data_IF_956212976889
#
_entry.id   IF_956212976889
#
_cell.length_a   1.000
_cell.length_b   1.000
_cell.length_c   1.000
_cell.angle_alpha   90.00
_cell.angle_beta   90.00
_cell.angle_gamma   90.00
#
_symmetry.space_group_name_H-M   'P 1'
#
loop_
_entity.id
_entity.type
_entity.pdbx_description
1 polymer ?
#
# COMPACT_ATOMS: atom_id res chain seq x y z
N UNK A 1 -15.23 13.31 2.14
CA UNK A 1 -15.01 12.65 0.73
C UNK A 1 -13.79 11.57 0.91
N UNK A 2 -13.71 10.81 -0.29
CA UNK A 2 -12.62 9.38 -0.03
C UNK A 2 -11.91 9.70 -0.94
N UNK A 3 -10.70 10.72 -0.42
CA UNK A 3 -9.71 10.86 -1.70
C UNK A 3 -8.68 9.46 -2.37
N UNK A 4 -9.12 8.33 -1.88
CA UNK A 4 -8.22 7.12 -1.89
C UNK A 4 -9.24 6.02 -2.37
N UNK A 5 -10.70 6.48 -3.08
CA UNK A 5 -11.78 5.45 -3.63
C UNK A 5 -12.07 6.37 -4.81
N UNK A 6 -11.94 5.41 -5.95
CA UNK A 6 -12.22 6.18 -7.69
C UNK A 6 -12.73 5.09 -8.64
N UNK A 7 -13.02 5.30 -9.51
CA UNK A 7 -13.53 4.29 -10.44
C UNK A 7 -12.24 3.57 -11.36
N UNK A 8 -12.53 2.89 -12.16
CA UNK A 8 -10.91 2.57 -12.69
C UNK A 8 -10.05 3.76 -14.25
N UNK A 9 -11.57 4.57 -14.45
CA UNK A 9 -11.08 6.09 -15.08
C UNK A 9 -10.64 7.15 -14.27
N UNK A 10 -10.37 6.89 -12.56
CA UNK A 10 -10.41 7.80 -12.00
C UNK A 10 -11.23 8.87 -11.29
N UNK A 11 -12.39 8.45 -11.35
CA UNK A 11 -13.51 9.47 -11.14
C UNK A 11 -13.80 9.60 -10.06
N UNK A 12 -13.05 10.36 -8.91
CA UNK A 12 -13.36 10.31 -7.24
C UNK A 12 -14.96 10.27 -7.15
N UNK A 13 -15.61 10.57 -7.65
CA UNK A 13 -17.17 10.67 -7.70
C UNK A 13 -18.02 9.25 -7.76
N UNK A 14 -17.45 8.63 -8.32
CA UNK A 14 -17.82 7.38 -8.90
C UNK A 14 -17.77 6.47 -7.32
N UNK A 15 -18.25 6.73 -6.52
CA UNK A 15 -18.24 5.71 -5.12
C UNK A 15 -19.25 5.38 -4.96
N UNK A 16 -19.48 3.71 -4.65
CA UNK A 16 -20.52 2.94 -3.82
C UNK A 16 -21.75 3.96 -3.15
N UNK A 17 -22.57 3.47 -3.31
CA UNK A 17 -24.22 3.93 -2.66
C UNK A 17 -24.44 3.75 -1.47
N UNK A 18 -23.48 2.73 -1.10
CA UNK A 18 -24.06 2.01 0.06
C UNK A 18 -23.21 2.18 0.77
N UNK A 19 -23.63 3.35 2.02
CA UNK A 19 -22.82 3.49 3.14
C UNK A 19 -22.36 2.35 3.89
N UNK A 20 -22.41 1.28 3.65
CA UNK A 20 -21.76 0.29 4.76
C UNK A 20 -20.26 -0.40 4.29
N UNK A 21 -20.28 -0.24 2.72
CA UNK A 21 -19.40 -0.19 2.22
C UNK A 21 -18.10 0.78 2.23
N UNK A 22 -18.79 1.78 1.92
CA UNK A 22 -17.53 2.82 2.69
C UNK A 22 -17.42 2.63 3.65
N UNK A 23 -17.48 2.09 5.11
CA UNK A 23 -17.52 1.86 6.24
C UNK A 23 -16.11 0.62 6.20
N UNK A 24 -16.39 -0.28 5.12
CA UNK A 24 -15.44 -1.13 5.39
C UNK A 24 -13.93 -0.80 4.44
N UNK A 25 -14.64 0.14 3.30
CA UNK A 25 -13.44 0.43 2.71
C UNK A 25 -12.48 1.68 3.74
N UNK A 26 -12.97 2.55 4.28
CA UNK A 26 -12.22 3.10 5.60
C UNK A 26 -11.68 2.30 6.64
N UNK A 27 -11.93 1.28 6.98
CA UNK A 27 -11.41 0.44 8.36
C UNK A 27 -10.26 -0.26 7.33
N UNK A 28 -10.66 -0.64 5.92
CA UNK A 28 -9.34 -1.59 5.30
C UNK A 28 -8.29 -0.96 5.03
N UNK A 29 -8.69 0.72 4.51
CA UNK A 29 -7.46 1.74 4.20
C UNK A 29 -6.86 1.73 5.69
N UNK A 30 -7.46 2.49 7.06
CA UNK A 30 -6.52 2.39 8.12
C UNK A 30 -5.98 1.27 8.70
N UNK A 31 -6.36 -0.04 8.60
CA UNK A 31 -5.86 -1.37 8.40
C UNK A 31 -3.87 -1.19 8.03
N UNK A 32 -4.06 -0.98 6.43
CA UNK A 32 -3.03 -1.09 5.66
C UNK A 32 -2.32 -0.11 6.16
N UNK A 33 -2.90 1.15 6.64
CA UNK A 33 -1.39 2.63 7.01
C UNK A 33 -1.15 1.95 8.23
N UNK A 34 -1.75 1.07 8.67
CA UNK A 34 -1.49 0.66 10.46
C UNK A 34 0.14 -0.09 10.03
N UNK A 35 -0.37 -1.22 9.12
CA UNK A 35 0.31 -2.06 8.67
C UNK A 35 1.80 -1.67 8.36
N UNK A 36 1.70 -0.89 6.82
CA UNK A 36 2.62 0.00 6.85
C UNK A 36 3.72 0.92 7.75
N UNK A 37 2.54 1.54 8.83
CA UNK A 37 3.83 2.14 10.10
C UNK A 37 4.37 1.54 10.76
N UNK A 38 3.75 -0.27 10.98
CA UNK A 38 4.10 -0.82 11.62
C UNK A 38 5.29 -1.70 11.64
N UNK A 39 5.47 -1.84 9.86
CA UNK A 39 6.12 -3.02 9.13
C UNK A 39 6.01 -4.09 9.66
N UNK A 40 4.58 -4.50 9.91
CA UNK A 40 4.05 -5.77 10.67
C UNK A 40 3.61 -6.10 9.33
N UNK A 41 3.93 -6.36 8.01
CA UNK A 41 3.45 -7.14 6.80
C UNK A 41 1.76 -6.68 6.30
N UNK A 42 1.86 -6.62 5.37
CA UNK A 42 0.36 -6.56 4.30
C UNK A 42 -0.40 -7.34 4.10
N UNK A 43 -1.41 -7.57 3.74
CA UNK A 43 -2.53 -8.81 3.97
C UNK A 43 -3.23 -8.77 2.46
N UNK A 44 -2.57 -8.51 1.40
CA UNK A 44 -3.52 -8.69 0.03
C UNK A 44 -4.12 -9.28 -0.35
N UNK A 45 -5.79 -8.62 -0.55
CA UNK A 45 -7.05 -9.40 -1.05
C UNK A 45 -6.75 -9.72 -1.81
N UNK A 46 -6.58 -11.29 -1.76
CA UNK A 46 -6.21 -12.52 -3.96
C UNK A 46 -6.99 -13.34 -3.49
N UNK A 47 -8.16 -13.53 -4.94
CA UNK A 47 -9.28 -14.65 -4.76
C UNK A 47 -7.66 -15.88 -5.72
N UNK A 48 -7.74 -16.74 -4.63
CA UNK A 48 -6.85 -17.61 -5.26
C UNK A 48 -7.43 -18.30 -6.49
N UNK A 49 -7.05 -18.84 -7.41
CA UNK A 49 -7.51 -20.00 -8.82
C UNK A 49 -7.17 -21.20 -7.76
N UNK A 50 -8.78 -22.07 -7.90
CA UNK A 50 -9.00 -23.48 -8.03
C UNK A 50 -8.86 -25.10 -8.77
N UNK A 51 -8.60 -25.73 -8.90
CA UNK A 51 -8.44 -26.98 -9.82
C UNK A 51 -10.16 -27.22 -9.83
N UNK A 52 -10.25 -28.51 -10.67
CA UNK A 52 -11.53 -28.78 -10.80
C UNK A 52 -11.79 -29.45 -9.19
N UNK A 53 -11.21 -29.84 -8.44
CA UNK A 53 -11.60 -30.18 -6.86
C UNK A 53 -11.42 -29.29 -5.85
N UNK A 54 -11.25 -28.01 -5.98
CA UNK A 54 -11.74 -26.64 -5.46
C UNK A 54 -10.21 -26.58 -4.63
N UNK A 55 -9.00 -27.13 -4.96
CA UNK A 55 -7.84 -27.13 -4.21
C UNK A 55 -7.06 -25.76 -4.78
N UNK A 56 -6.60 -24.95 -4.25
CA UNK A 56 -6.49 -23.44 -4.10
C UNK A 56 -4.54 -24.10 -5.10
N UNK A 57 -4.26 -23.66 -5.95
CA UNK A 57 -3.54 -23.78 -7.73
C UNK A 57 -2.33 -22.67 -6.25
N UNK A 58 -1.02 -23.33 -6.41
CA UNK A 58 -0.24 -22.85 -5.54
C UNK A 58 0.92 -22.44 -6.32
N UNK A 59 0.98 -23.37 -7.11
CA UNK A 59 2.50 -23.26 -8.51
C UNK A 59 2.69 -21.93 -9.30
N UNK A 60 3.01 -22.17 -10.42
CA UNK A 60 3.61 -20.92 -11.39
C UNK A 60 1.89 -20.51 -12.10
N UNK A 61 0.65 -21.41 -12.20
CA UNK A 61 -0.19 -20.88 -12.67
C UNK A 61 -0.70 -20.17 -11.77
N UNK A 62 -1.14 -20.56 -10.27
CA UNK A 62 -1.41 -20.01 -9.40
C UNK A 62 -1.07 -18.18 -9.22
N UNK A 63 0.18 -18.00 -9.74
CA UNK A 63 0.29 -16.41 -9.66
C UNK A 63 -0.45 -15.77 -10.47
N UNK A 64 -1.40 -16.12 -11.33
CA UNK A 64 -2.12 -15.06 -12.00
C UNK A 64 -3.85 -14.51 -11.26
N UNK A 65 -3.46 -15.34 -10.29
CA UNK A 65 -4.66 -14.57 -9.32
C UNK A 65 -4.16 -13.38 -8.43
N UNK A 66 -2.63 -13.07 -9.09
CA UNK A 66 -2.71 -11.62 -8.76
C UNK A 66 -3.22 -10.25 -9.14
N UNK A 67 -3.09 -10.77 -10.99
CA UNK A 67 -3.30 -10.14 -12.00
C UNK A 67 -5.08 -8.34 -11.38
N UNK A 68 -5.86 -9.20 -10.90
CA UNK A 68 -6.41 -7.93 -10.38
C UNK A 68 -5.93 -6.87 -9.22
N UNK A 69 -5.22 -7.47 -8.37
CA UNK A 69 -4.69 -6.61 -7.10
C UNK A 69 -3.40 -5.74 -7.92
N UNK A 70 -2.67 -6.70 -8.58
CA UNK A 70 -1.36 -5.69 -9.83
C UNK A 70 -2.14 -4.16 -10.44
N UNK A 71 -3.29 -4.92 -11.47
CA UNK A 71 -3.67 -3.81 -12.07
C UNK A 71 -4.63 -2.73 -11.18
N UNK A 72 -5.44 -2.94 -10.03
CA UNK A 72 -6.15 -1.79 -9.24
C UNK A 72 -4.40 -1.28 -8.30
N UNK A 73 -3.17 -1.97 -8.02
CA UNK A 73 -2.08 -1.22 -7.82
C UNK A 73 -1.78 0.13 -8.26
N UNK A 74 -1.89 -0.13 -10.08
CA UNK A 74 -1.20 0.26 -11.04
C UNK A 74 -1.96 1.56 -11.23
N UNK A 75 -3.08 1.12 -11.41
CA UNK A 75 -4.15 2.50 -11.88
C UNK A 75 -4.16 3.32 -10.39
N UNK A 76 -3.61 2.52 -9.41
CA UNK A 76 -3.46 4.34 -8.36
C UNK A 76 -2.21 5.06 -8.42
N UNK A 77 -1.16 3.85 -8.67
CA UNK A 77 0.46 4.70 -9.19
C UNK A 77 -0.49 5.93 -10.37
N UNK A 78 -0.46 5.55 -11.26
CA UNK A 78 -1.72 6.81 -12.15
C UNK A 78 -2.12 7.97 -11.34
N UNK A 79 -2.11 8.09 -10.16
CA UNK A 79 -2.40 9.09 -9.69
C UNK A 79 -1.60 9.72 -8.59
N UNK A 80 -0.53 9.10 -8.59
CA UNK A 80 0.97 9.73 -7.77
C UNK A 80 1.06 10.62 -8.76
N UNK A 81 2.09 11.48 -8.16
CA UNK A 81 2.83 12.90 -9.06
C UNK A 81 3.47 12.31 -9.88
N UNK A 82 3.91 13.21 -10.98
CA UNK A 82 4.29 12.87 -11.99
C UNK A 82 5.97 12.45 -11.80
N UNK A 83 6.28 13.28 -11.10
CA UNK A 83 7.90 12.68 -10.40
C UNK A 83 8.16 11.38 -10.13
N UNK A 84 6.77 10.42 -9.61
CA UNK A 84 7.08 9.49 -8.99
C UNK A 84 6.75 8.38 -10.51
N UNK A 85 5.85 9.15 -11.29
CA UNK A 85 5.49 7.75 -12.60
C UNK A 85 6.83 7.81 -13.45
N UNK A 86 7.58 9.11 -13.18
CA UNK A 86 8.55 9.01 -13.98
C UNK A 86 9.99 8.33 -13.93
N UNK A 87 10.04 8.01 -12.31
CA UNK A 87 11.08 7.50 -11.89
C UNK A 87 11.43 5.76 -11.95
N UNK A 88 12.52 5.92 -12.44
CA UNK A 88 13.62 4.63 -12.81
C UNK A 88 13.22 3.92 -11.63
N UNK A 89 13.89 4.46 -10.43
CA UNK A 89 14.03 3.90 -9.25
C UNK A 89 12.47 3.26 -8.97
N UNK A 90 11.22 3.95 -8.91
CA UNK A 90 9.93 3.38 -8.58
C UNK A 90 9.65 2.61 -9.34
N UNK A 91 9.55 3.18 -10.37
CA UNK A 91 9.82 1.51 -11.34
C UNK A 91 10.62 0.16 -11.40
N UNK A 92 11.46 0.01 -11.02
CA UNK A 92 12.20 -0.84 -10.39
C UNK A 92 11.65 -1.55 -9.37
N UNK A 93 11.18 -0.92 -8.34
CA UNK A 93 10.88 -1.15 -6.96
C UNK A 93 9.44 -1.86 -7.05
N UNK A 94 8.68 -1.35 -8.51
CA UNK A 94 7.55 -1.29 -8.57
C UNK A 94 7.50 -3.30 -9.60
N UNK A 95 8.71 -3.35 -10.05
CA UNK A 95 8.71 -4.46 -11.03
C UNK A 95 8.06 -5.73 -10.26
N UNK A 96 7.74 -6.25 -9.26
CA UNK A 96 6.86 -7.35 -8.70
C UNK A 96 5.71 -7.04 -8.99
N UNK A 97 4.96 -6.37 -8.92
CA UNK A 97 3.59 -5.66 -9.13
C UNK A 97 3.78 -5.75 -10.24
N UNK A 98 4.06 -4.70 -11.48
CA UNK A 98 3.65 -4.40 -13.08
C UNK A 98 4.16 -5.71 -13.85
N UNK A 99 5.26 -6.90 -12.95
CA UNK A 99 5.10 -8.11 -14.16
C UNK A 99 3.89 -8.72 -14.03
N UNK A 100 2.87 -8.78 -12.96
CA UNK A 100 1.75 -9.32 -13.15
C UNK A 100 0.34 -8.91 -13.53
N UNK A 101 0.40 -7.76 -14.53
CA UNK A 101 -0.54 -7.02 -15.27
C UNK A 101 -1.00 -8.42 -16.23
N UNK A 102 -2.23 -7.95 -16.97
CA UNK A 102 -3.04 -8.66 -17.86
C UNK A 102 -2.43 -7.64 -19.18
N UNK A 103 -2.05 -7.78 -20.10
CA UNK A 103 -2.30 -6.88 -21.46
C UNK A 103 -4.08 -6.20 -21.90
N UNK A 104 -4.80 -7.57 -21.64
CA UNK A 104 -6.15 -7.66 -21.95
C UNK A 104 -7.00 -6.12 -20.57
N UNK A 105 -6.40 -6.24 -19.70
CA UNK A 105 -6.58 -4.79 -18.56
C UNK A 105 -6.61 -3.33 -19.22
N UNK A 106 -5.97 -3.40 -20.71
CA UNK A 106 -5.35 -2.32 -21.19
C UNK A 106 -6.55 -1.92 -22.50
N UNK A 107 -6.52 -0.63 -23.40
CA UNK A 107 -7.13 -0.41 -24.47
C UNK A 107 -5.97 -0.94 -25.72
N UNK A 108 -5.13 -0.65 -25.42
CA UNK A 108 -4.17 -1.45 -26.57
C UNK A 108 -3.48 -2.78 -25.93
N UNK A 109 -3.62 -3.59 -25.87
CA UNK A 109 -3.10 -5.36 -25.46
C UNK A 109 -1.83 -5.77 -26.27
N UNK A 110 -1.70 -4.96 -27.65
CA UNK A 110 -0.27 -5.24 -28.00
C UNK A 110 0.97 -4.21 -27.18
N UNK A 111 0.40 -2.98 -27.02
CA UNK A 111 1.63 -2.40 -26.59
C UNK A 111 1.79 -2.35 -24.94
N UNK A 112 0.55 -3.07 -24.38
CA UNK A 112 0.73 -2.91 -22.94
C UNK A 112 1.42 -4.17 -22.83
N UNK A 113 1.56 -5.67 -23.65
CA UNK A 113 2.56 -6.83 -23.62
C UNK A 113 3.89 -6.44 -23.84
N UNK A 114 4.18 -5.24 -24.50
CA UNK A 114 5.62 -5.12 -24.92
C UNK A 114 6.25 -4.35 -23.34
N UNK A 115 5.26 -3.46 -23.01
CA UNK A 115 5.22 -2.53 -21.47
C UNK A 115 5.51 -4.11 -20.28
N UNK A 116 4.57 -4.39 -20.39
CA UNK A 116 5.07 -5.88 -19.34
C UNK A 116 5.91 -6.72 -19.54
N UNK A 117 6.35 -7.17 -20.47
CA UNK A 117 7.68 -8.25 -21.32
C UNK A 117 8.75 -7.30 -20.49
N UNK A 118 8.85 -6.17 -20.13
CA UNK A 118 9.83 -5.30 -19.74
C UNK A 118 10.02 -5.94 -17.91
N UNK A 119 9.24 -6.07 -18.16
CA UNK A 119 9.02 -6.19 -16.22
C UNK A 119 9.40 -7.88 -16.05
N UNK A 120 9.48 -8.74 -17.12
CA UNK A 120 9.26 -10.19 -16.72
C UNK A 120 10.99 -10.75 -17.25
N UNK A 121 11.56 -9.76 -17.38
CA UNK A 121 13.05 -9.93 -17.99
C UNK A 121 13.93 -10.80 -16.93
N UNK A 122 13.94 -10.52 -15.70
CA UNK A 122 14.51 -10.95 -14.34
C UNK A 122 14.13 -12.46 -13.96
N UNK A 123 14.14 -12.63 -12.78
CA UNK A 123 13.56 -13.95 -11.87
C UNK A 123 12.49 -13.87 -11.71
N UNK A 124 11.70 -14.63 -12.76
CA UNK A 124 10.29 -15.05 -12.11
C UNK A 124 9.92 -16.01 -10.96
N UNK A 125 9.13 -15.15 -9.52
CA UNK A 125 8.61 -16.26 -8.98
C UNK A 125 8.47 -17.46 -9.26
N UNK A 126 8.51 -18.78 -8.58
CA UNK A 126 8.10 -20.10 -8.92
C UNK A 126 7.07 -20.91 -8.45
N UNK A 127 5.85 -20.05 -7.80
CA UNK A 127 4.90 -20.37 -7.40
C UNK A 127 4.31 -19.21 -6.86
N UNK A 128 3.04 -19.51 -6.30
CA UNK A 128 1.97 -18.27 -5.79
C UNK A 128 2.60 -17.71 -4.29
N UNK A 129 3.46 -18.28 -3.16
CA UNK A 129 3.59 -18.10 -2.18
C UNK A 129 4.82 -16.81 -2.04
N UNK A 130 5.65 -17.36 -3.29
CA UNK A 130 7.08 -16.29 -4.08
C UNK A 130 6.77 -15.22 -4.35
N UNK A 131 5.45 -15.15 -4.87
CA UNK A 131 5.20 -13.99 -5.78
C UNK A 131 4.49 -13.21 -4.67
N UNK A 132 3.53 -13.65 -3.68
CA UNK A 132 2.90 -12.84 -3.24
C UNK A 132 4.21 -12.33 -2.04
N UNK A 133 5.12 -12.89 -1.55
CA UNK A 133 5.87 -12.15 -0.99
C UNK A 133 6.59 -11.09 -1.28
N UNK A 134 7.12 -11.06 -2.99
CA UNK A 134 8.14 -10.04 -3.46
C UNK A 134 6.83 -8.76 -3.93
N UNK A 135 5.32 -9.23 -3.83
CA UNK A 135 4.39 -8.18 -4.42
C UNK A 135 4.75 -7.07 -3.14
N UNK A 136 4.26 -8.04 -1.70
CA UNK A 136 4.23 -7.12 -0.42
C UNK A 136 5.68 -6.49 0.08
N UNK A 137 6.54 -7.07 -0.60
CA UNK A 137 7.34 -6.16 -0.11
C UNK A 137 8.05 -4.88 -1.38
N UNK A 138 7.43 -5.15 -2.65
CA UNK A 138 7.50 -3.93 -2.81
C UNK A 138 6.68 -2.79 -2.82
N UNK A 139 5.57 -3.43 -2.50
CA UNK A 139 4.42 -2.32 -1.68
C UNK A 139 5.54 -1.77 -0.50
N UNK A 140 6.03 -2.23 0.47
CA UNK A 140 6.66 -1.66 1.65
C UNK A 140 8.30 -1.06 0.84
N UNK A 141 8.85 -1.25 0.05
CA UNK A 141 10.10 -0.71 -0.53
C UNK A 141 9.49 0.52 -1.08
N UNK A 142 8.15 0.84 -1.77
CA UNK A 142 8.32 1.76 -2.15
C UNK A 142 7.53 2.89 -1.16
N UNK A 143 6.43 2.09 -0.45
CA UNK A 143 6.53 3.27 1.24
C UNK A 143 7.81 3.22 1.40
N UNK A 144 8.57 3.02 1.85
CA UNK A 144 9.59 3.73 2.18
C UNK A 144 10.62 4.59 1.25
N UNK A 145 10.87 4.42 0.07
CA UNK A 145 10.99 5.73 -0.84
C UNK A 145 10.11 6.68 -1.05
N UNK A 146 9.23 6.30 -1.08
CA UNK A 146 8.20 7.73 -1.76
C UNK A 146 7.42 8.95 -0.26
N UNK A 147 7.38 8.09 0.87
CA UNK A 147 6.87 8.20 2.37
C UNK A 147 7.13 7.53 3.39
N UNK A 148 8.56 7.63 3.58
CA UNK A 148 9.24 7.00 4.73
C UNK A 148 8.55 7.25 6.18
N UNK A 149 8.43 6.41 7.46
CA UNK A 149 7.95 6.77 8.42
C UNK A 149 9.19 7.91 9.22
N UNK A 150 8.78 8.94 9.67
CA UNK A 150 9.26 9.96 10.11
C UNK A 150 9.19 9.44 11.54
N UNK A 151 10.39 9.82 12.70
CA UNK A 151 9.98 9.75 13.59
C UNK A 151 8.90 10.76 14.15
N UNK A 152 7.68 10.40 15.34
CA UNK A 152 7.14 11.66 15.95
C UNK A 152 7.88 12.79 17.02
N UNK A 153 8.41 13.92 15.96
CA UNK A 153 8.85 15.02 16.90
C UNK A 153 7.99 15.51 17.91
N UNK A 154 7.95 16.05 19.10
CA UNK A 154 7.13 16.82 19.57
C UNK A 154 7.32 17.95 19.17
N UNK A 155 6.85 19.24 18.89
CA UNK A 155 6.39 20.15 18.19
C UNK A 155 6.70 20.96 19.79
N UNK A 156 6.47 20.64 20.80
CA UNK A 156 6.93 21.64 22.27
C UNK A 156 8.42 20.88 22.84
N UNK A 157 9.39 21.33 23.30
CA UNK A 157 10.35 20.93 24.37
C UNK A 157 9.74 20.04 25.23
N UNK A 158 10.79 19.04 25.41
CA UNK A 158 10.03 18.26 26.33
C UNK A 158 10.07 18.90 27.90
N UNK A 159 9.12 19.09 28.70
CA UNK A 159 8.64 19.39 29.95
C UNK A 159 10.08 18.52 30.70
N UNK A 160 10.74 19.54 31.45
CA UNK A 160 11.50 19.04 32.51
C UNK A 160 10.78 18.74 33.27
N UNK A 161 11.54 17.81 34.00
CA UNK A 161 10.61 17.23 35.49
C UNK A 161 10.61 18.61 36.48
N UNK A 162 11.52 19.30 36.50
CA UNK A 162 11.41 20.87 37.25
C UNK A 162 11.85 21.93 36.65
N UNK A 163 10.87 22.40 35.64
CA UNK A 163 10.24 23.54 34.78
C UNK A 163 9.08 23.76 35.24
N UNK A 164 8.75 25.18 34.82
CA UNK A 164 7.22 25.27 35.12
C UNK A 164 6.07 24.11 34.63
N UNK A 165 5.34 24.11 35.25
CA UNK A 165 4.25 23.36 34.69
C UNK A 165 3.49 24.20 33.92
N UNK A 166 2.80 23.44 32.38
CA UNK A 166 2.57 24.28 31.18
C UNK A 166 0.67 24.88 31.62
N UNK A 167 0.76 23.72 32.43
CA UNK A 167 -0.92 24.11 32.78
C UNK A 167 -1.01 25.62 33.56
N UNK A 168 -0.18 26.29 33.69
CA UNK A 168 -0.23 27.41 34.32
C UNK A 168 -0.47 27.93 35.90
N UNK A 169 0.07 26.63 36.23
CA UNK A 169 -0.21 26.46 38.24
C UNK A 169 0.96 27.47 38.67
N UNK A 170 2.16 27.82 38.19
CA UNK A 170 3.76 27.37 38.53
C UNK A 170 4.12 26.77 39.43
N UNK A 171 3.45 26.09 39.72
CA UNK A 171 4.16 24.50 40.18
C UNK A 171 5.14 24.11 39.04
N UNK A 172 6.49 23.02 40.10
CA UNK A 172 7.34 22.04 38.87
C UNK A 172 6.59 21.19 38.19
N UNK A 173 6.45 21.00 37.40
CA UNK A 173 6.02 19.85 36.58
C UNK A 173 5.72 18.44 37.20
N UNK A 174 7.18 17.62 38.02
CA UNK A 174 6.87 16.89 38.81
C UNK A 174 5.78 17.07 40.26
N UNK A 175 5.54 17.93 40.72
CA UNK A 175 4.37 18.82 41.64
C UNK A 175 3.14 18.54 41.48
N UNK A 176 2.81 18.49 39.42
CA UNK A 176 2.11 19.13 38.82
C UNK A 176 1.08 17.82 38.06
N UNK A 177 1.08 18.11 36.56
CA UNK A 177 0.82 17.29 35.85
C UNK A 177 2.20 15.80 35.65
N UNK A 178 3.01 16.06 35.90
CA UNK A 178 4.24 15.15 36.08
C UNK A 178 3.99 14.08 37.89
N UNK A 179 2.96 14.37 38.52
CA UNK A 179 3.19 14.00 39.21
C UNK A 179 2.37 12.45 39.37
N UNK A 180 1.79 12.10 38.55
CA UNK A 180 1.02 10.92 38.00
C UNK A 180 1.41 9.70 37.05
N UNK A 181 2.74 10.85 35.76
CA UNK A 181 2.77 10.75 34.68
C UNK A 181 4.21 9.70 35.03
#
# INVERSE_FOLDING_TARGET
>A
MYPYIFSIDGDPAALPEDDRILELLDIRFNEIQAALAAKGGLDPVIFPLVDENDKVITNEEGIEALEPWASGFFFGMLRWPEEYQQSEEVSDLATPILRNLSPDSFETPEKAQEFIDGYRQGEMPKNLEDALYDLVKAVFDLKQLIAPNKPVTRETPRVGRNDPCPCGSGKKYKQCCGKKA
#
